data_IF_577325460001
#
_entry.id   IF_577325460001
#
_cell.length_a   1.000
_cell.length_b   1.000
_cell.length_c   1.000
_cell.angle_alpha   90.00
_cell.angle_beta   90.00
_cell.angle_gamma   90.00
#
_symmetry.space_group_name_H-M   'P 1'
#
loop_
_entity.id
_entity.type
_entity.pdbx_description
1 polymer ?
#
# COMPACT_ATOMS: atom_id res chain seq x y z
N UNK A 1 19.52 0.42 -9.65
CA UNK A 1 18.86 -0.44 -8.23
C UNK A 1 17.77 0.60 -7.92
N UNK A 2 16.63 -0.50 -7.80
CA UNK A 2 14.78 0.39 -7.71
C UNK A 2 14.49 -0.35 -6.07
N UNK A 3 14.40 0.05 -5.16
CA UNK A 3 14.56 -0.90 -3.91
C UNK A 3 14.01 0.48 -3.04
N UNK A 4 12.70 0.29 -2.59
CA UNK A 4 11.38 0.96 -1.45
C UNK A 4 11.94 0.18 -0.29
N UNK A 5 11.65 0.80 1.06
CA UNK A 5 11.12 0.72 2.39
C UNK A 5 10.40 1.25 2.93
N UNK A 6 9.63 0.98 3.71
CA UNK A 6 8.27 2.02 4.07
C UNK A 6 7.55 1.13 5.17
N UNK A 7 7.91 2.06 6.30
CA UNK A 7 7.05 2.04 7.91
C UNK A 7 5.38 2.62 7.59
N UNK A 8 4.16 2.51 7.46
CA UNK A 8 3.57 3.44 8.13
C UNK A 8 2.33 2.44 8.40
N UNK A 9 0.83 3.66 8.22
CA UNK A 9 -0.39 2.95 8.33
C UNK A 9 -1.21 2.24 7.10
N UNK A 10 -2.10 1.28 7.61
CA UNK A 10 -2.76 1.42 6.49
C UNK A 10 -4.29 2.19 6.33
N UNK A 11 -4.59 2.59 5.19
CA UNK A 11 -5.32 3.87 5.51
C UNK A 11 -6.95 3.34 5.47
N UNK A 12 -7.11 2.39 4.98
CA UNK A 12 -8.23 1.09 4.54
C UNK A 12 -8.12 -0.15 4.68
N UNK A 13 -9.25 -0.62 5.26
CA UNK A 13 -9.46 -2.12 5.41
C UNK A 13 -8.83 -2.15 3.84
N UNK A 14 -8.42 -4.13 4.11
CA UNK A 14 -7.60 -4.82 3.05
C UNK A 14 -8.95 -5.43 1.79
N UNK A 15 -8.55 -4.95 0.80
CA UNK A 15 -9.76 -5.71 -0.80
C UNK A 15 -9.37 -6.84 -1.29
N UNK A 16 -9.23 -7.66 -1.06
CA UNK A 16 -8.69 -9.01 -2.10
C UNK A 16 -9.35 -9.28 -3.20
N UNK A 17 -8.97 -9.13 -4.27
CA UNK A 17 -9.81 -8.87 -5.87
C UNK A 17 -9.13 -10.31 -6.38
N UNK A 18 -10.12 -11.17 -7.00
CA UNK A 18 -9.64 -12.00 -7.86
C UNK A 18 -9.77 -11.26 -9.26
N UNK A 19 -8.48 -11.06 -9.98
CA UNK A 19 -8.25 -10.62 -11.59
C UNK A 19 -7.61 -12.03 -12.28
N UNK A 20 -8.52 -12.05 -13.77
CA UNK A 20 -7.78 -12.91 -14.23
C UNK A 20 -6.65 -14.29 -13.94
N UNK A 21 -6.89 -15.41 -14.49
CA UNK A 21 -5.61 -16.68 -14.60
C UNK A 21 -5.97 -16.71 -12.66
N UNK A 22 -6.96 -16.79 -11.99
CA UNK A 22 -6.90 -16.76 -10.08
C UNK A 22 -5.89 -16.17 -9.56
N UNK A 23 -5.33 -14.93 -10.37
CA UNK A 23 -3.93 -14.26 -9.46
C UNK A 23 -4.98 -13.23 -8.96
N UNK A 24 -4.35 -13.14 -7.26
CA UNK A 24 -5.22 -12.23 -6.59
C UNK A 24 -4.26 -10.79 -6.21
N UNK A 25 -5.04 -9.89 -6.06
CA UNK A 25 -4.24 -8.83 -5.76
C UNK A 25 -5.22 -8.24 -4.41
N UNK A 26 -4.35 -6.85 -3.86
CA UNK A 26 -4.52 -6.15 -3.22
C UNK A 26 -4.18 -4.34 -3.45
N UNK A 27 -4.96 -3.95 -3.23
CA UNK A 27 -4.38 -1.89 -3.88
C UNK A 27 -5.00 -1.29 -2.64
N UNK A 28 -3.52 -1.16 -1.89
CA UNK A 28 -3.93 -0.23 -0.27
C UNK A 28 -3.54 0.82 -0.46
N UNK A 29 -2.70 1.84 0.71
CA UNK A 29 -2.18 3.13 0.51
C UNK A 29 -1.97 3.00 2.00
N UNK A 30 -0.39 3.51 2.15
CA UNK A 30 0.16 3.26 3.14
C UNK A 30 0.07 4.62 3.85
N UNK A 31 -0.20 5.53 4.74
CA UNK A 31 -0.20 6.54 5.38
C UNK A 31 1.90 6.36 6.47
N UNK A 32 2.82 7.49 5.18
CA UNK A 32 4.23 7.34 5.84
C UNK A 32 4.59 8.19 6.79
N UNK A 33 4.65 8.38 7.99
CA UNK A 33 4.78 9.47 8.73
C UNK A 33 6.01 10.50 8.20
N UNK A 34 5.88 11.66 7.84
CA UNK A 34 7.07 12.72 7.31
C UNK A 34 8.02 12.86 8.85
N UNK A 35 9.11 12.64 8.85
CA UNK A 35 10.44 13.06 9.64
C UNK A 35 10.54 14.53 9.79
N UNK A 36 10.17 15.27 9.18
CA UNK A 36 10.27 17.00 9.40
C UNK A 36 8.68 17.44 9.43
N UNK A 37 8.52 18.12 10.84
CA UNK A 37 7.13 18.63 11.32
C UNK A 37 7.53 19.99 10.63
N UNK A 38 6.56 20.93 10.01
CA UNK A 38 6.28 22.19 9.74
C UNK A 38 5.11 22.53 10.64
N UNK A 39 5.26 23.55 12.22
CA UNK A 39 4.81 23.54 12.88
C UNK A 39 3.71 22.84 13.50
N UNK A 40 4.05 21.59 14.44
CA UNK A 40 3.57 20.80 15.37
C UNK A 40 2.69 19.72 14.42
N UNK A 41 2.60 19.90 13.54
CA UNK A 41 1.86 18.88 12.72
C UNK A 41 1.95 17.63 12.31
N UNK A 42 1.09 16.20 12.60
CA UNK A 42 1.73 15.12 12.30
C UNK A 42 1.56 14.91 10.94
N UNK A 43 1.96 14.95 9.96
CA UNK A 43 1.98 14.96 8.71
C UNK A 43 2.37 13.78 8.01
N UNK A 44 1.52 13.55 6.87
CA UNK A 44 1.58 11.65 6.46
C UNK A 44 2.02 12.09 4.98
N UNK A 45 3.02 11.00 3.83
CA UNK A 45 2.96 11.30 2.14
C UNK A 45 1.71 9.89 2.51
N UNK A 46 1.11 9.85 1.74
CA UNK A 46 -0.08 8.60 1.42
C UNK A 46 0.73 7.78 0.22
N UNK A 47 1.07 7.13 0.53
CA UNK A 47 1.90 6.13 -0.59
C UNK A 47 1.18 5.23 -1.25
N UNK A 48 0.21 4.96 -2.54
CA UNK A 48 -0.10 4.18 -3.15
C UNK A 48 1.01 2.58 -3.28
N UNK A 49 0.51 1.64 -3.17
CA UNK A 49 1.09 0.18 -3.05
C UNK A 49 0.28 -0.89 -3.61
N UNK A 50 0.60 -1.57 -4.54
CA UNK A 50 -0.07 -3.23 -5.11
C UNK A 50 0.88 -4.21 -4.57
N UNK A 51 0.20 -5.09 -3.90
CA UNK A 51 0.25 -6.35 -4.03
C UNK A 51 -0.03 -7.72 -4.68
N UNK A 52 0.44 -8.58 -5.14
CA UNK A 52 -0.31 -9.73 -5.67
C UNK A 52 0.09 -11.34 -5.18
N UNK A 53 -0.28 -12.10 -5.09
CA UNK A 53 -0.72 -13.38 -4.88
C UNK A 53 -0.61 -13.85 -3.01
N UNK A 54 0.13 -14.49 -2.90
CA UNK A 54 0.47 -15.05 -1.39
C UNK A 54 0.46 -13.61 -0.59
N UNK A 55 1.47 -12.67 -0.80
CA UNK A 55 1.47 -11.34 -0.57
C UNK A 55 -0.02 -10.04 -0.41
N UNK A 56 -0.69 -10.75 -0.93
CA UNK A 56 -2.20 -10.34 -1.43
C UNK A 56 -3.13 -10.96 -0.51
N UNK A 57 -3.03 -12.32 0.20
CA UNK A 57 -3.59 -13.38 0.71
C UNK A 57 -3.38 -13.05 2.49
N UNK A 58 -1.83 -12.67 2.88
CA UNK A 58 -1.26 -12.38 3.73
C UNK A 58 -1.82 -11.03 4.34
N UNK A 59 -1.97 -9.72 3.40
CA UNK A 59 -2.20 -8.66 3.69
C UNK A 59 -3.78 -8.88 4.44
N UNK A 60 -4.71 -9.13 3.64
CA UNK A 60 -6.30 -10.20 4.15
C UNK A 60 -6.21 -10.47 5.33
N UNK A 61 -5.56 -11.49 5.46
CA UNK A 61 -5.66 -11.91 6.50
C UNK A 61 -5.04 -11.68 8.04
N UNK A 62 -4.06 -10.80 7.72
CA UNK A 62 -3.28 -9.93 8.82
C UNK A 62 -3.23 -8.75 8.72
N UNK A 63 -4.05 -7.75 8.32
CA UNK A 63 -3.83 -6.64 8.34
C UNK A 63 -5.76 -5.78 8.15
N UNK A 64 -5.36 -4.58 9.05
CA UNK A 64 -6.70 -4.26 8.51
C UNK A 64 -6.89 -2.24 8.93
N UNK A 65 -7.56 -1.69 8.39
CA UNK A 65 -7.59 -0.13 8.75
C UNK A 65 -6.58 0.14 9.86
N UNK A 66 -5.58 0.89 9.71
CA UNK A 66 -4.80 1.40 11.07
C UNK A 66 -3.54 0.62 11.66
N UNK A 67 -3.66 -0.63 10.97
CA UNK A 67 -2.09 -1.12 11.08
C UNK A 67 -1.64 -0.71 10.24
N UNK A 68 -0.27 -0.69 11.87
CA UNK A 68 1.27 -0.76 11.69
C UNK A 68 2.06 -1.61 10.84
N UNK A 69 2.41 -1.07 9.36
CA UNK A 69 3.44 -2.66 8.70
C UNK A 69 4.75 -1.93 7.83
N UNK A 70 5.40 -3.05 7.95
CA UNK A 70 6.75 -2.13 7.16
C UNK A 70 6.51 -3.35 5.36
N UNK A 71 6.41 -2.48 4.36
CA UNK A 71 6.67 -2.74 3.34
C UNK A 71 8.20 -2.59 2.47
N UNK A 72 8.61 -3.52 1.90
CA UNK A 72 9.56 -3.42 0.97
C UNK A 72 9.31 -3.93 -0.09
N UNK A 73 9.75 -3.09 -1.49
CA UNK A 73 9.76 -3.21 -2.88
C UNK A 73 9.81 -2.21 -3.52
N UNK A 74 9.40 -1.98 -4.64
CA UNK A 74 9.96 -1.37 -5.80
C UNK A 74 8.88 0.00 -6.42
N UNK A 75 9.22 0.99 -6.21
CA UNK A 75 8.50 1.78 -6.93
C UNK A 75 8.35 1.70 -8.61
N UNK A 76 7.01 1.55 -9.01
CA UNK A 76 6.38 1.35 -10.71
C UNK A 76 5.67 2.55 -11.07
N UNK A 77 5.62 2.98 -12.37
CA UNK A 77 4.74 4.00 -12.81
C UNK A 77 4.07 2.98 -13.95
N UNK A 78 2.82 3.14 -13.90
CA UNK A 78 2.41 2.96 -15.13
C UNK A 78 0.93 3.73 -15.44
N UNK A 79 0.49 3.65 -16.65
CA UNK A 79 -0.89 3.59 -17.29
C UNK A 79 -1.78 3.01 -16.85
N UNK A 80 -3.05 3.85 -17.46
CA UNK A 80 -4.42 2.98 -17.95
C UNK A 80 -5.22 4.30 -18.77
N UNK A 81 -6.21 3.54 -19.38
CA UNK A 81 -7.31 4.68 -20.38
C UNK A 81 -8.14 4.66 -18.97
N UNK A 82 -8.62 5.68 -18.65
CA UNK A 82 -10.50 5.40 -18.20
C UNK A 82 -11.47 5.35 -19.11
N UNK A 83 -12.77 5.06 -18.53
CA UNK A 83 -13.65 5.25 -19.71
C UNK A 83 -14.54 5.98 -20.38
N UNK A 84 -13.47 7.40 -20.39
CA UNK A 84 -13.75 8.62 -20.78
C UNK A 84 -12.77 8.69 -21.75
N UNK A 85 -11.82 7.84 -22.23
CA UNK A 85 -10.74 7.92 -23.04
C UNK A 85 -9.28 8.76 -22.65
N UNK A 86 -9.47 9.00 -21.65
CA UNK A 86 -8.22 9.80 -20.84
C UNK A 86 -7.18 9.15 -19.70
N UNK A 87 -5.83 9.02 -20.54
CA UNK A 87 -4.94 8.42 -19.72
C UNK A 87 -4.59 9.02 -18.30
N UNK A 88 -4.63 7.97 -17.30
CA UNK A 88 -3.85 8.35 -15.75
C UNK A 88 -3.12 7.30 -15.70
N UNK A 89 -2.19 8.17 -15.51
CA UNK A 89 -0.55 7.94 -14.68
C UNK A 89 -0.49 7.35 -13.20
N UNK A 90 0.02 6.76 -12.57
CA UNK A 90 0.06 5.87 -11.71
C UNK A 90 1.32 5.38 -10.97
N UNK A 91 2.08 6.16 -10.13
CA UNK A 91 2.69 5.85 -9.35
C UNK A 91 2.72 5.64 -8.09
N UNK A 92 3.00 3.76 -7.76
CA UNK A 92 2.79 3.40 -6.86
C UNK A 92 3.98 1.68 -6.73
N UNK A 93 3.72 1.80 -5.29
CA UNK A 93 5.17 0.61 -5.11
C UNK A 93 4.58 -0.50 -5.03
N UNK A 94 5.09 -1.66 -5.57
CA UNK A 94 5.21 -3.17 -5.91
C UNK A 94 6.08 -3.71 -4.90
N UNK A 95 4.79 -4.31 -4.04
CA UNK A 95 5.31 -5.20 -2.90
C UNK A 95 6.18 -6.27 -3.09
N UNK A 96 6.99 -6.27 -2.20
CA UNK A 96 8.11 -7.99 -2.74
C UNK A 96 8.10 -8.40 -1.19
N UNK A 97 7.80 -7.63 0.02
CA UNK A 97 8.01 -8.44 1.79
C UNK A 97 7.04 -7.12 2.33
N UNK A 98 6.65 -8.07 2.93
CA UNK A 98 5.90 -7.19 4.99
C UNK A 98 6.42 -8.29 5.91
N UNK A 99 6.44 -6.92 6.72
CA UNK A 99 6.99 -7.06 8.12
C UNK A 99 5.54 -6.42 8.82
N UNK A 100 4.90 -7.26 9.74
CA UNK A 100 3.81 -6.83 10.86
C UNK A 100 4.42 -6.25 12.00
N UNK A 101 4.02 -5.02 12.25
CA UNK A 101 4.74 -4.28 13.20
C UNK A 101 3.90 -3.98 14.28
N UNK A 102 2.56 -3.32 14.07
CA UNK A 102 1.64 -2.89 15.29
C UNK A 102 0.00 -3.35 14.59
N UNK A 103 -0.32 -3.79 15.22
CA UNK A 103 -2.03 -3.75 15.02
C UNK A 103 -2.57 -2.53 15.67
N UNK A 104 -3.65 -1.98 14.92
CA UNK A 104 -4.61 -0.97 15.55
C UNK A 104 -5.26 -1.45 17.44
N UNK A 105 -4.71 -0.41 17.75
CA UNK A 105 -5.26 -0.87 19.59
C UNK A 105 -6.81 -0.96 19.08
N UNK A 106 -7.99 -1.71 19.97
CA UNK A 106 -8.82 -1.91 19.71
C UNK A 106 -9.66 -0.88 20.88
N UNK A 107 -10.13 0.26 20.73
CA UNK A 107 -10.82 1.20 21.36
C UNK A 107 -12.06 0.65 21.95
#
# INVERSE_FOLDING_TARGET
MNTVSLIGRMVKEVDLRSVGDSRMVTNNVLAVRKSFKKDGSTDADFIPFVAWGKKAEILEKHCGKGDLIALNGKMQSRSYQTNEDETKYVVEMLVDDIEFIQKKAKG
#
